data_IF_686802462957
#
_entry.id   IF_686802462957
#
_cell.length_a   1.000
_cell.length_b   1.000
_cell.length_c   1.000
_cell.angle_alpha   90.00
_cell.angle_beta   90.00
_cell.angle_gamma   90.00
#
_symmetry.space_group_name_H-M   'P 1'
#
loop_
_entity.id
_entity.type
_entity.pdbx_description
1 polymer ?
#
# COMPACT_ATOMS: atom_id res chain seq x y z
N UNK A 1 7.55 -14.83 -3.73
CA UNK A 1 6.78 -13.95 -3.07
C UNK A 1 5.80 -12.89 -3.99
N UNK A 2 4.45 -13.44 -4.50
CA UNK A 2 4.14 -12.65 -4.90
C UNK A 2 4.01 -10.86 -4.96
N UNK A 3 4.31 -10.66 -6.37
CA UNK A 3 4.36 -8.85 -5.75
C UNK A 3 3.13 -8.37 -5.49
N UNK A 4 3.32 -7.53 -4.56
CA UNK A 4 1.93 -6.79 -3.47
C UNK A 4 1.93 -5.81 -4.72
N UNK A 5 0.63 -5.83 -5.04
CA UNK A 5 -0.04 -4.47 -5.80
C UNK A 5 0.96 -2.98 -5.25
N UNK A 6 0.58 -2.82 -4.33
CA UNK A 6 2.12 -2.00 -3.87
C UNK A 6 2.92 -2.28 -2.31
N UNK A 7 3.89 -2.71 -2.61
CA UNK A 7 4.85 -2.99 -1.94
C UNK A 7 5.49 -2.09 -0.76
N UNK A 8 4.93 -0.87 -1.01
CA UNK A 8 4.86 0.39 0.11
C UNK A 8 3.63 0.02 0.82
N UNK A 9 2.76 0.23 0.62
CA UNK A 9 1.83 0.13 1.56
C UNK A 9 1.62 -1.33 2.21
N UNK A 10 1.94 -2.59 1.82
CA UNK A 10 2.61 -3.92 2.48
C UNK A 10 3.56 -3.53 3.59
N UNK A 11 4.23 -2.94 3.25
CA UNK A 11 5.39 -2.74 4.32
C UNK A 11 4.91 -2.23 5.53
N UNK A 12 4.10 -0.77 5.06
CA UNK A 12 3.37 -0.02 5.97
C UNK A 12 2.28 -0.58 6.63
N UNK A 13 1.70 -1.53 6.16
CA UNK A 13 0.46 -2.21 7.13
C UNK A 13 1.50 -3.19 7.80
N UNK A 14 2.08 -4.21 7.94
CA UNK A 14 3.31 -4.70 8.54
C UNK A 14 3.75 -4.03 9.30
N UNK A 15 4.35 -3.26 8.89
CA UNK A 15 5.04 -1.91 10.40
C UNK A 15 3.95 -1.83 11.25
N UNK A 16 2.94 -1.23 10.71
CA UNK A 16 1.99 -0.68 11.72
C UNK A 16 1.14 -2.01 12.51
N UNK A 17 1.30 -2.90 11.97
CA UNK A 17 0.13 -4.10 13.04
C UNK A 17 1.49 -4.96 13.91
N UNK A 18 2.81 -4.82 13.16
CA UNK A 18 3.40 -5.31 14.51
C UNK A 18 4.39 -4.40 15.51
N UNK A 19 3.91 -2.80 15.12
CA UNK A 19 4.70 -1.76 15.97
C UNK A 19 3.03 -1.54 17.12
N UNK A 20 2.18 -1.70 16.06
CA UNK A 20 0.61 -0.54 16.68
C UNK A 20 0.97 0.63 16.49
N UNK A 21 2.05 1.12 16.16
CA UNK A 21 2.24 2.95 16.00
C UNK A 21 2.10 3.29 14.15
N UNK A 22 2.21 4.23 14.22
CA UNK A 22 1.74 5.37 13.47
C UNK A 22 3.70 4.84 12.18
N UNK A 23 3.90 4.99 10.89
CA UNK A 23 5.02 4.95 9.93
C UNK A 23 4.94 6.12 9.67
N UNK A 24 6.30 6.28 9.54
CA UNK A 24 7.04 7.57 8.93
C UNK A 24 8.01 6.33 7.60
N UNK A 25 8.26 7.74 6.67
CA UNK A 25 8.64 7.01 5.46
C UNK A 25 10.54 6.16 5.62
N UNK A 26 11.26 6.67 6.83
CA UNK A 26 12.59 6.45 7.57
C UNK A 26 12.28 4.98 7.40
N UNK A 27 11.02 4.47 8.50
CA UNK A 27 11.08 3.47 9.21
C UNK A 27 10.80 2.32 8.36
N UNK A 28 10.42 2.22 7.00
CA UNK A 28 10.30 1.14 6.01
C UNK A 28 11.28 1.08 4.63
N UNK A 29 12.68 2.19 4.63
CA UNK A 29 13.12 2.18 4.16
C UNK A 29 13.93 1.11 3.50
N UNK A 30 14.56 0.41 4.89
CA UNK A 30 15.16 -0.29 4.88
C UNK A 30 14.98 -1.58 4.40
N UNK A 31 13.73 -1.77 4.48
CA UNK A 31 12.59 -2.95 4.59
C UNK A 31 12.66 -3.01 2.77
N UNK A 32 12.50 -1.85 2.20
CA UNK A 32 11.99 -2.18 0.75
C UNK A 32 13.31 -1.80 0.00
N UNK A 33 14.88 -1.28 0.53
CA UNK A 33 15.62 -1.17 -0.43
C UNK A 33 15.32 0.17 -0.80
N UNK A 34 14.57 1.29 -0.67
CA UNK A 34 14.13 2.86 -1.36
C UNK A 34 15.36 3.53 -0.28
N UNK A 35 15.48 4.58 -1.55
CA UNK A 35 14.89 5.94 -0.32
C UNK A 35 14.23 6.63 -0.12
N UNK A 36 14.42 7.28 0.64
CA UNK A 36 13.47 7.85 1.86
C UNK A 36 12.47 9.01 1.22
N UNK A 37 13.15 9.64 0.51
CA UNK A 37 12.00 10.57 -0.33
C UNK A 37 11.03 10.02 -1.65
N UNK A 38 11.68 8.80 -1.88
CA UNK A 38 11.07 8.34 -2.71
C UNK A 38 9.55 7.12 -2.33
N UNK A 39 9.70 7.17 -1.26
CA UNK A 39 9.09 6.45 0.00
C UNK A 39 8.09 7.11 0.34
N UNK A 40 9.07 8.21 0.80
CA UNK A 40 7.59 9.52 1.15
C UNK A 40 6.92 10.37 0.18
N UNK A 41 7.47 10.32 -1.16
CA UNK A 41 6.63 10.95 -1.99
C UNK A 41 5.31 9.42 -2.55
N UNK A 42 5.51 8.42 -2.40
CA UNK A 42 4.77 7.74 -2.65
C UNK A 42 3.35 7.53 -1.20
N UNK A 43 3.84 7.89 -0.59
CA UNK A 43 2.86 8.27 0.59
C UNK A 43 2.22 8.74 0.72
N UNK A 44 2.74 10.16 0.03
CA UNK A 44 1.82 11.05 -0.32
C UNK A 44 0.89 10.72 -1.64
N UNK A 45 0.81 10.08 -2.39
CA UNK A 45 0.49 9.46 -3.69
C UNK A 45 -0.29 7.82 -2.80
N UNK A 46 -0.91 7.90 -1.63
CA UNK A 46 -1.41 6.60 -1.49
C UNK A 46 -2.38 7.14 -0.10
N UNK A 47 -2.48 8.97 0.17
CA UNK A 47 -2.64 9.44 1.06
C UNK A 47 -4.06 9.78 0.05
N UNK A 48 -3.23 10.64 -1.44
CA UNK A 48 -4.82 11.10 -2.09
C UNK A 48 -5.25 9.83 -3.00
N UNK A 49 -5.00 8.42 -2.53
CA UNK A 49 -6.03 7.60 -3.05
C UNK A 49 -6.69 6.90 -1.75
N UNK A 50 -6.53 7.70 -0.64
CA UNK A 50 -7.63 7.29 0.67
C UNK A 50 -6.70 5.95 1.38
N UNK A 51 -5.86 5.31 0.79
CA UNK A 51 -5.09 4.10 1.59
C UNK A 51 -4.04 4.39 2.28
N UNK A 52 -3.92 5.66 2.56
CA UNK A 52 -2.87 5.73 3.83
C UNK A 52 -3.99 7.34 4.51
N UNK A 53 -3.84 7.55 5.93
CA UNK A 53 -3.73 8.31 6.28
C UNK A 53 -2.96 9.04 7.31
N UNK A 54 -2.80 10.34 7.29
CA UNK A 54 -1.54 11.03 8.05
C UNK A 54 -2.37 11.44 9.53
N UNK A 55 -1.21 10.85 10.42
CA UNK A 55 -1.36 11.24 12.26
C UNK A 55 -0.23 12.12 12.40
N UNK A 56 -0.23 12.51 13.74
CA UNK A 56 0.38 13.42 14.25
C UNK A 56 1.85 13.27 14.04
N UNK A 57 2.37 11.62 14.38
CA UNK A 57 3.76 11.13 13.93
C UNK A 57 4.13 10.41 13.03
N UNK A 58 3.60 10.45 11.30
CA UNK A 58 3.40 9.77 10.57
C UNK A 58 2.15 9.21 10.08
N UNK A 59 1.82 7.94 9.51
CA UNK A 59 1.19 6.93 8.53
C UNK A 59 0.59 6.27 9.34
N UNK A 60 -1.17 5.97 9.07
CA UNK A 60 -1.65 4.96 9.28
C UNK A 60 -2.17 4.25 8.16
N UNK A 61 -2.22 3.26 7.90
CA UNK A 61 -3.21 2.27 7.10
C UNK A 61 -4.44 2.86 7.03
N UNK A 62 -5.69 2.83 5.95
CA UNK A 62 -6.70 2.98 6.53
C UNK A 62 -8.02 1.40 6.38
N UNK A 63 -8.89 1.35 6.34
CA UNK A 63 -9.50 0.44 6.03
C UNK A 63 -9.76 -0.30 4.43
N UNK A 64 -9.51 1.31 3.78
CA UNK A 64 -9.41 0.69 2.07
C UNK A 64 -8.12 0.58 1.91
N UNK A 65 -7.12 1.07 2.68
CA UNK A 65 -5.83 0.62 1.98
C UNK A 65 -5.35 -0.99 2.68
N UNK A 66 -6.34 -1.28 3.65
CA UNK A 66 -6.14 -2.89 3.50
C UNK A 66 -6.95 -3.85 2.69
N UNK A 67 -8.38 -3.36 2.36
CA UNK A 67 -8.80 -4.28 1.46
C UNK A 67 -8.51 -3.66 -0.13
N UNK A 68 -7.64 -3.21 -0.34
CA UNK A 68 -6.67 -3.59 -1.35
C UNK A 68 -5.57 -4.20 -1.73
N UNK A 69 -4.63 -4.36 -0.26
CA UNK A 69 -4.15 -5.45 -0.78
C UNK A 69 -5.01 -6.94 -0.18
N UNK A 70 -5.89 -6.91 0.04
CA UNK A 70 -6.75 -8.24 0.46
C UNK A 70 -7.22 -8.88 -1.12
N UNK A 71 -7.23 -7.91 -2.13
CA UNK A 71 -8.31 -7.73 -3.36
C UNK A 71 -6.41 -9.04 -4.27
N UNK A 72 -5.73 -8.08 -3.67
CA UNK A 72 -4.21 -9.06 -4.37
C UNK A 72 -4.29 -10.73 -4.52
N UNK A 73 -5.51 -10.91 -3.45
CA UNK A 73 -4.06 -12.49 -2.87
C UNK A 73 -5.55 -13.57 -4.01
N UNK A 74 -6.50 -13.34 -4.56
CA UNK A 74 -7.51 -14.02 -5.61
C UNK A 74 -8.26 -13.40 -6.73
N UNK A 75 -7.30 -12.43 -7.42
CA UNK A 75 -7.62 -12.31 -8.85
C UNK A 75 -7.03 -13.25 -9.77
N UNK A 76 -8.24 -14.52 -9.54
CA UNK A 76 -8.28 -15.20 -10.78
C UNK A 76 -8.56 -14.40 -12.29
N UNK A 77 -7.96 -15.19 -13.30
CA UNK A 77 -8.13 -14.44 -14.71
C UNK A 77 -9.21 -13.35 -14.67
N UNK A 78 -8.95 -12.18 -14.90
CA UNK A 78 -10.07 -11.13 -15.48
C UNK A 78 -9.98 -11.23 -16.65
N UNK A 79 -11.05 -12.49 -16.95
CA UNK A 79 -11.59 -12.60 -18.10
C UNK A 79 -12.67 -11.38 -18.36
N UNK A 80 -12.05 -10.55 -19.27
CA UNK A 80 -12.30 -9.90 -19.87
C UNK A 80 -13.38 -10.37 -21.31
N UNK A 81 -14.69 -10.70 -21.04
CA UNK A 81 -15.39 -10.63 -22.10
C UNK A 81 -15.83 -9.21 -23.19
N UNK A 82 -14.47 -9.51 -24.01
CA UNK A 82 -14.57 -8.45 -24.87
C UNK A 82 -15.26 -9.23 -26.03
N UNK A 83 -16.73 -8.96 -25.43
CA UNK A 83 -18.08 -8.67 -26.60
C UNK A 83 -18.11 -7.59 -27.48
N UNK A 84 -17.33 -8.13 -28.65
CA UNK A 84 -16.90 -7.67 -30.37
C UNK A 84 -18.44 -7.92 -30.22
N UNK A 85 -19.26 -6.95 -30.50
CA UNK A 85 -20.74 -6.71 -31.05
C UNK A 85 -21.05 -5.28 -31.20
N UNK A 86 -21.03 -4.96 -32.64
CA UNK A 86 -22.00 -4.17 -33.50
C UNK A 86 -21.30 -2.67 -33.54
#
# INVERSE_FOLDING_TARGET
>A
MERANCPVLAATVEYYDSTGGPVTPAAITDTLDRDEAAVATRFRQLVDCELLAPVQDGYRPTVTGREFLDLDVECGPIIVDTDDSS
#
